data_IF_494942009446
#
_entry.id   IF_494942009446
#
_cell.length_a   1.000
_cell.length_b   1.000
_cell.length_c   1.000
_cell.angle_alpha   90.00
_cell.angle_beta   90.00
_cell.angle_gamma   90.00
#
_symmetry.space_group_name_H-M   'P 1'
#
loop_
_entity.id
_entity.type
_entity.pdbx_description
1 polymer ?
#
# COMPACT_ATOMS: atom_id res chain seq x y z
N UNK A 1 2.83 14.19 7.50
CA UNK A 1 2.49 12.55 7.51
C UNK A 1 2.00 12.95 5.76
N UNK A 2 2.58 12.64 4.98
CA UNK A 2 2.37 11.92 3.61
C UNK A 2 3.41 11.26 2.89
N UNK A 3 4.16 10.66 3.64
CA UNK A 3 5.52 10.41 3.37
C UNK A 3 5.87 8.59 3.72
N UNK A 4 5.76 8.82 4.98
CA UNK A 4 5.91 7.42 5.94
C UNK A 4 3.83 6.75 5.55
N UNK A 5 3.41 7.59 5.30
CA UNK A 5 1.55 7.22 4.94
C UNK A 5 1.88 6.72 3.64
N UNK A 6 3.07 6.92 2.64
CA UNK A 6 3.62 6.07 1.18
C UNK A 6 3.79 4.90 1.41
N UNK A 7 4.36 4.90 2.07
CA UNK A 7 4.72 3.06 1.94
C UNK A 7 3.81 1.99 2.91
N UNK A 8 2.73 2.38 3.86
CA UNK A 8 2.06 2.02 3.95
C UNK A 8 1.10 1.58 3.22
N UNK A 9 0.56 3.15 2.65
CA UNK A 9 -0.54 3.36 1.43
C UNK A 9 -0.25 2.96 0.73
N UNK A 10 1.04 2.29 0.02
CA UNK A 10 1.50 1.55 -1.43
C UNK A 10 0.86 0.20 -1.12
N UNK A 11 1.12 -0.37 0.61
CA UNK A 11 0.71 -1.47 1.13
C UNK A 11 -1.07 -1.60 1.05
N UNK A 12 -1.56 -0.38 1.02
CA UNK A 12 -2.87 0.12 0.92
C UNK A 12 -3.01 -0.15 -0.07
N UNK A 13 -2.45 0.63 -1.41
CA UNK A 13 -2.77 0.56 -2.69
C UNK A 13 -2.82 -0.63 -2.88
N UNK A 14 -1.98 -1.55 -2.29
CA UNK A 14 -1.71 -3.13 -3.10
C UNK A 14 -3.52 -3.86 -3.05
N UNK A 15 -4.26 -3.53 -2.09
CA UNK A 15 -5.44 -4.08 -2.23
C UNK A 15 -6.78 -3.73 -2.39
N UNK A 16 -6.24 -1.94 -2.49
CA UNK A 16 -7.14 -1.22 -2.94
C UNK A 16 -7.22 -0.48 -4.23
N UNK A 17 -5.88 -0.10 -4.83
CA UNK A 17 -5.87 0.24 -6.08
C UNK A 17 -6.56 -1.00 -6.84
N UNK A 18 -6.66 -2.35 -6.67
CA UNK A 18 -7.04 -3.58 -7.45
C UNK A 18 -8.43 -3.91 -6.96
N UNK A 19 -9.55 -2.58 -6.20
CA UNK A 19 -10.58 -2.83 -6.54
C UNK A 19 -11.27 -1.91 -6.99
N UNK A 20 -10.34 -0.32 -6.94
CA UNK A 20 -11.74 0.74 -7.57
C UNK A 20 -10.57 2.12 -8.06
N UNK A 21 -9.73 1.96 -8.69
CA UNK A 21 -9.24 3.11 -9.33
C UNK A 21 -9.25 3.12 -10.50
N UNK A 22 -9.67 3.43 -11.77
CA UNK A 22 -9.79 4.13 -12.75
C UNK A 22 -10.59 4.81 -14.00
N UNK A 23 -11.39 4.76 -13.56
CA UNK A 23 -12.71 6.06 -14.35
C UNK A 23 -11.90 7.17 -14.25
N UNK A 24 -11.03 7.37 -13.60
CA UNK A 24 -10.57 9.21 -13.04
C UNK A 24 -8.97 9.63 -13.61
N UNK A 25 -8.29 8.20 -13.16
CA UNK A 25 -6.67 8.38 -13.81
C UNK A 25 -6.10 8.58 -15.12
N UNK A 26 -7.29 9.55 -15.87
CA UNK A 26 -6.75 9.68 -17.29
C UNK A 26 -6.15 11.56 -16.81
N UNK A 27 -4.57 11.29 -16.77
CA UNK A 27 -3.98 12.67 -16.86
C UNK A 27 -4.44 12.89 -18.27
N UNK A 28 -5.65 13.44 -18.96
CA UNK A 28 -5.37 14.14 -20.05
C UNK A 28 -4.72 15.31 -20.02
N UNK A 29 -3.85 15.34 -21.32
CA UNK A 29 -3.63 16.66 -21.38
C UNK A 29 -4.67 17.25 -22.39
N UNK A 30 -5.13 18.60 -22.00
CA UNK A 30 -5.53 19.37 -23.26
C UNK A 30 -5.07 19.30 -24.22
N UNK A 31 -5.63 18.75 -25.07
CA UNK A 31 -5.39 18.39 -27.01
C UNK A 31 -5.02 16.73 -26.77
N UNK A 32 -4.80 15.80 -26.57
CA UNK A 32 -4.45 14.59 -26.68
C UNK A 32 -5.81 13.88 -26.99
N UNK A 33 -6.11 14.13 -28.21
CA UNK A 33 -6.39 13.16 -29.29
C UNK A 33 -5.36 11.68 -29.03
N UNK A 34 -5.80 10.45 -28.56
CA UNK A 34 -5.49 9.38 -28.44
C UNK A 34 -4.63 9.13 -29.73
N UNK A 35 -3.30 8.72 -30.03
CA UNK A 35 -3.33 9.03 -31.36
C UNK A 35 -3.07 7.62 -31.87
N UNK A 36 -3.74 7.14 -32.72
CA UNK A 36 -4.53 5.79 -33.69
C UNK A 36 -3.61 5.20 -34.05
N UNK A 37 -1.97 4.98 -33.24
CA UNK A 37 -1.37 4.13 -33.67
C UNK A 37 -1.14 3.01 -32.88
N UNK A 38 -1.54 1.65 -33.83
CA UNK A 38 -2.06 0.44 -33.12
C UNK A 38 -2.53 0.13 -31.62
N UNK A 39 -4.02 0.26 -31.77
CA UNK A 39 -5.04 -0.26 -30.62
C UNK A 39 -4.81 -1.62 -30.16
N UNK A 40 -4.20 -2.79 -31.20
CA UNK A 40 -4.67 -3.85 -30.66
C UNK A 40 -3.92 -4.69 -29.48
N UNK A 41 -2.68 -3.79 -28.91
CA UNK A 41 -1.55 -4.00 -28.05
C UNK A 41 -1.88 -3.59 -26.74
N UNK A 42 -1.56 -1.67 -26.89
CA UNK A 42 -1.73 -1.38 -25.45
C UNK A 42 -3.09 -0.92 -25.18
N UNK A 43 -3.75 -1.08 -25.96
CA UNK A 43 -5.32 -1.14 -25.57
C UNK A 43 -5.56 -2.09 -24.60
N UNK A 44 -4.97 -3.24 -25.22
CA UNK A 44 -5.61 -4.31 -24.60
C UNK A 44 -5.64 -4.36 -23.23
N UNK A 45 -4.11 -4.21 -22.52
CA UNK A 45 -3.75 -4.53 -21.06
C UNK A 45 -4.54 -3.40 -20.33
N UNK A 46 -5.12 -2.39 -20.79
CA UNK A 46 -5.68 -1.09 -20.04
C UNK A 46 -6.69 -1.76 -20.00
N UNK A 47 -7.90 -2.38 -20.76
CA UNK A 47 -9.05 -2.31 -20.75
C UNK A 47 -9.15 -4.13 -20.23
N UNK A 48 -8.06 -4.77 -20.10
CA UNK A 48 -7.88 -5.84 -18.89
C UNK A 48 -7.89 -5.95 -17.88
N UNK A 49 -6.58 -5.04 -17.36
CA UNK A 49 -6.44 -4.28 -15.86
C UNK A 49 -7.91 -3.58 -15.18
N UNK A 50 -8.53 -2.73 -16.17
CA UNK A 50 -9.66 -2.13 -16.42
C UNK A 50 -10.87 -3.31 -15.93
N UNK A 51 -11.20 -4.27 -16.38
CA UNK A 51 -12.34 -5.39 -16.55
C UNK A 51 -12.20 -5.90 -15.35
N UNK A 52 -10.88 -6.43 -14.81
CA UNK A 52 -10.73 -6.65 -13.42
C UNK A 52 -10.99 -6.11 -12.08
N UNK A 53 -10.46 -4.82 -12.42
CA UNK A 53 -10.80 -3.86 -11.45
C UNK A 53 -12.31 -3.99 -10.91
N UNK A 54 -13.13 -3.52 -12.56
CA UNK A 54 -14.33 -3.38 -12.81
C UNK A 54 -14.92 -4.43 -11.77
N UNK A 55 -14.72 -5.74 -12.31
CA UNK A 55 -15.17 -6.90 -11.50
C UNK A 55 -15.06 -7.04 -10.35
N UNK A 56 -14.01 -6.29 -9.37
CA UNK A 56 -13.78 -6.42 -8.29
C UNK A 56 -14.64 -5.49 -7.47
N UNK A 57 -14.94 -4.32 -8.17
CA UNK A 57 -16.71 -3.57 -7.60
C UNK A 57 -17.59 -3.87 -7.56
N UNK A 58 -17.97 -4.95 -7.65
CA UNK A 58 -19.29 -5.20 -8.50
C UNK A 58 -19.78 -6.83 -7.47
N UNK A 59 -18.76 -7.44 -6.73
CA UNK A 59 -18.81 -8.98 -6.27
C UNK A 59 -18.14 -8.70 -4.77
N UNK A 60 -18.34 -9.91 -4.10
CA UNK A 60 -17.57 -10.19 -2.92
C UNK A 60 -15.84 -10.83 -3.41
N UNK A 61 -14.88 -10.44 -2.86
CA UNK A 61 -13.48 -10.67 -3.01
C UNK A 61 -13.01 -11.98 -3.41
N UNK A 62 -12.79 -12.89 -4.56
CA UNK A 62 -12.50 -13.59 -5.41
C UNK A 62 -12.07 -14.74 -4.09
N UNK A 63 -12.19 -15.70 -4.07
CA UNK A 63 -11.52 -16.99 -3.28
C UNK A 63 -10.30 -17.25 -3.02
N UNK A 64 -10.27 -16.73 -4.79
CA UNK A 64 -8.62 -16.54 -5.54
C UNK A 64 -7.77 -15.69 -5.72
N UNK A 65 -7.89 -14.46 -5.07
CA UNK A 65 -7.95 -12.96 -4.94
C UNK A 65 -6.42 -13.09 -5.49
N UNK A 66 -5.40 -13.69 -4.82
CA UNK A 66 -4.20 -13.41 -4.60
C UNK A 66 -3.59 -14.27 -6.01
N UNK A 67 -4.45 -15.03 -6.60
CA UNK A 67 -4.19 -16.00 -7.87
C UNK A 67 -4.50 -14.88 -9.03
N UNK A 68 -5.50 -14.60 -8.66
CA UNK A 68 -5.89 -13.35 -10.01
C UNK A 68 -4.82 -12.39 -10.46
N UNK A 69 -4.82 -11.51 -8.69
CA UNK A 69 -3.90 -10.29 -9.23
C UNK A 69 -2.47 -10.65 -9.18
N UNK A 70 -1.74 -11.83 -9.40
CA UNK A 70 -0.59 -12.87 -9.50
C UNK A 70 -0.98 -13.09 -11.26
N UNK A 71 -1.46 -13.69 -11.60
CA UNK A 71 -2.23 -13.35 -12.91
C UNK A 71 -2.41 -12.06 -13.46
N UNK A 72 -2.83 -10.85 -12.98
CA UNK A 72 -2.80 -9.72 -13.46
C UNK A 72 -2.12 -8.89 -13.28
N UNK A 73 -0.66 -9.17 -12.71
CA UNK A 73 0.33 -8.38 -12.07
C UNK A 73 1.43 -7.24 -13.31
N UNK A 74 1.26 -8.70 -14.33
CA UNK A 74 2.06 -7.87 -15.12
C UNK A 74 1.23 -6.60 -16.03
N UNK A 75 -0.02 -6.81 -16.01
CA UNK A 75 -0.72 -5.57 -17.05
C UNK A 75 -0.90 -5.10 -16.35
N UNK A 76 -1.09 -5.16 -14.41
CA UNK A 76 -1.26 -3.86 -13.73
C UNK A 76 -0.21 -2.84 -13.99
N UNK A 77 1.32 -3.69 -13.76
CA UNK A 77 2.60 -3.18 -13.65
C UNK A 77 3.06 -1.82 -14.63
N UNK A 78 2.55 -2.79 -16.22
CA UNK A 78 2.98 -1.85 -17.68
C UNK A 78 1.90 -0.83 -17.53
N UNK A 79 0.80 -0.82 -16.89
CA UNK A 79 -0.33 0.06 -16.70
C UNK A 79 0.27 1.05 -15.66
N UNK A 80 0.77 0.76 -14.58
CA UNK A 80 1.48 1.67 -13.41
C UNK A 80 2.74 2.60 -14.44
N UNK A 81 3.47 1.96 -14.66
CA UNK A 81 4.61 2.43 -15.58
C UNK A 81 4.71 3.28 -16.81
N UNK A 82 3.25 3.20 -16.96
CA UNK A 82 2.52 3.96 -17.96
C UNK A 82 2.05 5.51 -17.51
N UNK A 83 1.42 5.24 -16.83
CA UNK A 83 0.46 6.29 -15.85
C UNK A 83 1.95 7.00 -14.83
N UNK A 84 2.60 6.92 -14.51
CA UNK A 84 4.03 7.23 -13.73
C UNK A 84 4.83 8.38 -14.98
N UNK A 85 4.83 7.66 -16.04
CA UNK A 85 5.66 7.99 -17.49
C UNK A 85 5.21 9.46 -17.92
N UNK A 86 3.39 9.37 -17.97
CA UNK A 86 2.72 10.68 -17.87
C UNK A 86 2.65 11.39 -16.80
N UNK A 87 2.70 11.08 -15.71
CA UNK A 87 3.40 12.22 -14.19
C UNK A 87 4.55 12.71 -14.95
N UNK A 88 5.52 12.11 -14.98
CA UNK A 88 6.80 12.88 -14.84
C UNK A 88 6.69 13.95 -16.63
N UNK A 89 5.98 13.71 -17.59
CA UNK A 89 5.84 14.14 -18.76
C UNK A 89 4.60 15.61 -18.15
N UNK A 90 3.86 15.68 -17.58
CA UNK A 90 3.16 16.31 -16.76
C UNK A 90 3.40 17.51 -15.94
N UNK A 91 4.54 16.81 -14.59
CA UNK A 91 4.88 17.41 -13.37
C UNK A 91 6.35 17.88 -13.79
N UNK A 92 7.02 18.45 -14.80
CA UNK A 92 8.34 18.67 -15.20
C UNK A 92 9.32 19.20 -14.27
N UNK A 93 8.44 19.91 -13.28
CA UNK A 93 9.54 21.28 -11.68
C UNK A 93 9.72 19.83 -11.39
N UNK A 94 8.84 18.68 -11.07
CA UNK A 94 9.55 17.39 -10.19
C UNK A 94 9.78 16.12 -10.56
N UNK A 95 10.70 16.42 -11.88
CA UNK A 95 10.96 15.31 -12.65
C UNK A 95 12.18 14.45 -12.22
N UNK A 96 12.88 15.25 -11.80
CA UNK A 96 14.27 14.36 -10.67
C UNK A 96 13.47 13.82 -9.77
N UNK A 97 12.52 14.38 -8.99
CA UNK A 97 12.11 13.52 -8.21
C UNK A 97 11.37 12.30 -8.03
N UNK A 98 10.57 12.67 -9.48
CA UNK A 98 10.04 11.30 -9.67
C UNK A 98 10.85 9.95 -10.28
N UNK A 99 12.22 10.40 -11.32
CA UNK A 99 13.12 9.23 -11.64
C UNK A 99 13.79 9.06 -10.39
N UNK A 100 13.88 9.63 -9.07
CA UNK A 100 14.26 9.15 -8.56
C UNK A 100 14.00 8.25 -7.11
N UNK A 101 12.44 8.30 -7.20
CA UNK A 101 11.27 7.32 -6.92
C UNK A 101 11.11 6.31 -7.97
N UNK A 102 11.16 6.56 -9.46
CA UNK A 102 11.54 5.06 -9.91
C UNK A 102 13.13 4.25 -9.65
N UNK A 103 13.76 5.05 -9.24
CA UNK A 103 15.22 4.52 -8.68
C UNK A 103 15.19 3.22 -7.34
N UNK A 104 14.12 4.35 -6.63
CA UNK A 104 14.03 3.92 -5.03
C UNK A 104 13.36 2.48 -4.92
N UNK A 105 12.19 2.52 -6.08
CA UNK A 105 11.47 1.07 -6.27
C UNK A 105 11.96 -0.04 -6.80
N UNK A 106 12.54 0.74 -7.69
CA UNK A 106 13.56 -0.78 -8.55
C UNK A 106 14.39 -1.28 -7.76
N UNK A 107 15.35 -0.15 -6.87
CA UNK A 107 15.78 -1.18 -6.02
C UNK A 107 15.51 -1.70 -4.71
N UNK A 108 14.31 -1.41 -4.34
CA UNK A 108 13.51 -1.95 -2.97
C UNK A 108 12.88 -3.62 -3.53
N UNK A 109 12.24 -3.80 -4.73
CA UNK A 109 11.89 -4.76 -5.39
C UNK A 109 13.18 -5.54 -5.75
N UNK A 110 14.08 -5.55 -6.13
CA UNK A 110 15.62 -6.13 -6.37
C UNK A 110 15.68 -6.70 -5.29
N UNK A 111 15.99 -5.74 -4.77
CA UNK A 111 16.17 -6.44 -3.12
C UNK A 111 15.49 -6.93 -2.33
N UNK A 112 14.27 -7.02 -2.54
CA UNK A 112 13.19 -7.81 -1.37
C UNK A 112 13.61 -9.13 -2.19
N UNK A 113 13.29 -9.22 -3.75
CA UNK A 113 13.80 -10.44 -4.34
C UNK A 113 15.02 -11.43 -3.88
N UNK A 114 15.95 -10.57 -3.41
CA UNK A 114 16.90 -11.36 -3.22
C UNK A 114 17.04 -11.84 -1.88
N UNK A 115 16.38 -10.67 -1.33
CA UNK A 115 15.88 -11.36 0.45
C UNK A 115 15.41 -12.22 0.78
N UNK A 116 13.80 -12.56 -0.16
CA UNK A 116 13.16 -14.10 -0.58
C UNK A 116 14.31 -15.30 -1.02
N UNK A 117 14.85 -14.65 -1.92
CA UNK A 117 16.28 -15.82 -2.49
C UNK A 117 16.92 -16.30 -1.37
N UNK A 118 17.63 -15.87 0.13
CA UNK A 118 18.62 -15.17 1.04
C UNK A 118 17.44 -16.85 2.08
N UNK A 119 16.00 -16.60 2.40
CA UNK A 119 15.06 -17.00 3.07
C UNK A 119 15.00 -18.44 2.89
N UNK A 120 15.11 -18.86 1.18
CA UNK A 120 14.57 -19.99 0.23
C UNK A 120 15.56 -20.69 0.83
N UNK A 121 17.21 -20.25 1.04
CA UNK A 121 18.24 -21.12 0.94
C UNK A 121 18.61 -21.48 2.62
N UNK A 122 17.85 -20.86 3.45
CA UNK A 122 17.79 -21.17 5.00
C UNK A 122 16.76 -22.09 5.73
N UNK A 123 17.07 -21.96 7.00
CA UNK A 123 16.42 -23.47 7.68
C UNK A 123 14.95 -22.96 7.70
N UNK A 124 14.43 -23.90 7.20
CA UNK A 124 12.50 -23.54 6.95
C UNK A 124 12.00 -22.80 6.33
N UNK A 125 12.45 -22.11 5.13
CA UNK A 125 12.51 -21.94 3.90
C UNK A 125 11.59 -20.67 4.31
N UNK A 126 10.91 -19.60 3.13
CA UNK A 126 9.91 -18.58 3.22
C UNK A 126 8.84 -18.99 3.99
N UNK A 127 8.47 -20.01 3.68
CA UNK A 127 6.76 -20.14 4.49
C UNK A 127 6.70 -20.11 6.12
N UNK A 128 7.76 -20.83 6.53
CA UNK A 128 8.14 -20.73 7.89
C UNK A 128 8.10 -19.40 8.71
N UNK A 129 9.08 -18.72 7.97
CA UNK A 129 9.49 -16.95 8.01
C UNK A 129 8.34 -16.19 8.25
N UNK A 130 7.07 -16.58 7.26
CA UNK A 130 5.70 -15.77 6.92
C UNK A 130 4.99 -16.34 7.93
N UNK A 131 5.04 -17.64 8.37
CA UNK A 131 3.95 -17.83 9.68
C UNK A 131 4.99 -16.68 10.88
N UNK A 132 5.52 -16.98 11.36
CA UNK A 132 6.34 -16.14 12.45
C UNK A 132 6.29 -14.25 11.93
N UNK A 133 6.33 -13.87 10.73
CA UNK A 133 6.48 -12.69 10.70
C UNK A 133 5.04 -11.76 11.37
N UNK A 134 3.70 -12.01 11.12
CA UNK A 134 2.69 -11.25 11.79
C UNK A 134 2.62 -10.90 13.08
N UNK A 135 3.59 -11.89 14.24
CA UNK A 135 3.39 -11.27 15.02
C UNK A 135 4.79 -11.08 15.71
N UNK A 136 5.76 -10.88 14.77
CA UNK A 136 6.97 -10.13 15.34
C UNK A 136 6.31 -8.66 14.72
N UNK A 137 5.90 -8.09 13.05
CA UNK A 137 5.44 -7.23 13.21
C UNK A 137 4.28 -6.22 13.90
N UNK A 138 3.68 -7.22 14.92
CA UNK A 138 2.40 -6.40 15.63
C UNK A 138 3.53 -6.22 16.98
N UNK A 139 4.45 -6.53 17.39
CA UNK A 139 4.92 -6.47 18.60
C UNK A 139 5.79 -5.21 18.11
N UNK A 140 6.46 -5.05 17.16
CA UNK A 140 6.82 -3.47 16.60
C UNK A 140 5.79 -2.16 16.17
N UNK A 141 4.69 -2.67 15.63
CA UNK A 141 3.53 -2.02 15.83
C UNK A 141 2.88 -1.34 16.98
N UNK A 142 2.75 -2.10 18.12
CA UNK A 142 2.44 -1.77 19.41
C UNK A 142 3.85 -0.97 20.17
N UNK A 143 4.84 -1.03 19.53
CA UNK A 143 5.86 -0.19 20.33
C UNK A 143 6.00 0.93 19.42
N UNK A 144 5.64 1.24 18.23
CA UNK A 144 5.71 2.14 17.54
C UNK A 144 4.14 3.25 17.74
N UNK A 145 3.10 2.73 18.03
CA UNK A 145 1.73 3.34 18.84
C UNK A 145 1.98 3.87 20.00
N UNK A 146 2.87 3.94 21.02
CA UNK A 146 3.11 4.44 22.03
C UNK A 146 4.43 5.64 21.84
N UNK A 147 5.04 5.48 20.78
CA UNK A 147 6.01 6.26 20.66
C UNK A 147 6.01 7.39 19.62
N UNK A 148 4.71 7.04 18.81
CA UNK A 148 4.40 8.24 18.06
C UNK A 148 2.89 8.58 17.74
N UNK A 149 2.58 8.94 19.24
CA UNK A 149 1.14 9.66 19.22
C UNK A 149 0.74 10.72 18.02
N UNK A 150 -0.66 10.72 17.63
CA UNK A 150 -1.20 11.30 16.76
C UNK A 150 -0.87 13.21 16.78
N UNK A 151 0.41 13.54 16.06
CA UNK A 151 0.36 14.87 15.82
C UNK A 151 -0.68 15.99 15.54
N UNK A 152 -0.55 16.84 16.47
CA UNK A 152 -1.28 17.78 15.88
C UNK A 152 -1.18 18.40 14.34
N UNK A 153 -0.17 18.59 13.83
CA UNK A 153 0.50 19.02 12.60
C UNK A 153 1.07 17.95 11.75
N UNK A 154 1.00 18.25 10.07
CA UNK A 154 2.11 17.37 9.60
C UNK A 154 3.23 17.31 9.94
N UNK A 155 4.21 16.48 10.24
CA UNK A 155 5.68 16.63 10.16
C UNK A 155 6.58 17.25 8.63
N UNK A 156 7.23 17.97 9.16
CA UNK A 156 8.51 18.04 7.88
C UNK A 156 9.05 17.09 7.34
N UNK A 157 9.94 17.56 6.56
CA UNK A 157 11.04 16.34 5.73
C UNK A 157 11.82 16.09 6.69
N UNK A 158 12.28 16.50 7.51
CA UNK A 158 13.17 16.03 8.77
C UNK A 158 12.95 15.27 9.65
N UNK A 159 11.73 15.46 10.19
CA UNK A 159 11.05 15.21 11.22
C UNK A 159 10.54 13.84 10.67
N UNK A 160 10.03 13.82 9.40
CA UNK A 160 9.45 12.18 8.68
C UNK A 160 10.28 11.43 8.85
N UNK A 161 11.42 12.25 7.94
CA UNK A 161 12.83 11.16 7.73
C UNK A 161 12.92 10.36 9.16
N UNK A 162 13.21 11.41 9.98
CA UNK A 162 13.68 10.68 11.47
C UNK A 162 12.68 9.93 12.19
N UNK A 163 11.60 9.81 11.98
CA UNK A 163 10.55 9.05 12.05
C UNK A 163 10.54 7.37 11.45
N UNK A 164 10.94 7.63 9.88
CA UNK A 164 10.76 6.69 9.23
C UNK A 164 12.22 5.64 9.59
N UNK A 165 13.30 6.26 9.84
CA UNK A 165 14.25 5.95 10.12
C UNK A 165 14.24 5.04 11.70
N UNK A 166 13.52 5.61 12.24
CA UNK A 166 13.17 4.77 14.01
C UNK A 166 12.41 3.43 13.50
N UNK A 167 11.04 3.29 12.96
CA UNK A 167 10.47 2.47 12.13
C UNK A 167 11.22 1.65 11.58
N UNK A 168 11.77 1.88 10.30
CA UNK A 168 12.86 1.10 10.00
C UNK A 168 14.09 0.51 10.55
N UNK A 169 14.78 0.81 11.71
CA UNK A 169 15.69 0.27 12.41
C UNK A 169 15.37 -0.61 13.41
N UNK A 170 13.85 -0.54 13.90
CA UNK A 170 13.18 -1.64 14.68
C UNK A 170 12.29 -2.73 13.89
N UNK A 171 11.99 -2.36 13.06
CA UNK A 171 11.20 -3.45 11.99
C UNK A 171 12.99 -4.37 11.68
N UNK A 172 13.62 -3.83 11.07
CA UNK A 172 14.62 -4.24 10.66
C UNK A 172 15.66 -5.03 11.87
N UNK A 173 15.62 -4.70 13.28
CA UNK A 173 16.31 -5.56 14.17
C UNK A 173 15.17 -6.75 14.38
N UNK A 174 14.01 -6.25 14.27
CA UNK A 174 12.99 -7.39 14.51
C UNK A 174 13.32 -8.52 13.42
N UNK A 175 13.42 -8.31 12.12
CA UNK A 175 13.65 -9.20 10.99
C UNK A 175 14.89 -9.81 11.21
N UNK A 176 15.74 -9.22 11.38
CA UNK A 176 17.00 -9.71 11.86
C UNK A 176 17.33 -10.67 13.09
N UNK A 177 16.46 -10.60 13.97
CA UNK A 177 16.86 -11.50 15.02
C UNK A 177 15.79 -12.88 15.05
N UNK A 178 14.37 -12.68 13.63
CA UNK A 178 13.93 -13.02 13.64
C UNK A 178 14.56 -14.28 12.21
N UNK A 179 15.27 -13.90 11.29
CA UNK A 179 15.94 -14.48 10.24
C UNK A 179 16.95 -15.14 10.86
N UNK A 180 17.83 -14.90 11.68
CA UNK A 180 18.82 -15.42 12.94
C UNK A 180 18.20 -16.80 13.35
N UNK A 181 17.34 -17.10 13.78
CA UNK A 181 16.22 -17.80 14.81
C UNK A 181 15.83 -19.05 13.16
N UNK A 182 15.70 -18.39 12.64
CA UNK A 182 15.47 -19.49 10.96
C UNK A 182 16.84 -19.76 10.52
N UNK A 183 18.38 -19.75 11.20
CA UNK A 183 19.12 -19.88 10.79
C UNK A 183 19.81 -19.27 9.60
N UNK A 184 19.42 -18.03 9.62
CA UNK A 184 20.36 -17.69 8.32
C UNK A 184 21.27 -16.89 9.36
N UNK A 185 22.32 -16.42 8.52
CA UNK A 185 23.33 -15.61 8.79
C UNK A 185 22.94 -14.29 9.16
N UNK A 186 23.49 -14.04 10.34
CA UNK A 186 22.72 -12.57 10.87
C UNK A 186 23.99 -10.85 10.12
N UNK A 187 24.82 -11.69 9.48
CA UNK A 187 25.41 -10.56 8.82
C UNK A 187 25.32 -10.56 7.71
N UNK A 188 24.60 -11.17 6.92
CA UNK A 188 23.36 -11.41 5.38
C UNK A 188 22.75 -10.81 5.89
N UNK A 189 22.07 -10.63 6.95
CA UNK A 189 20.75 -10.41 7.38
C UNK A 189 20.82 -8.30 7.41
N UNK A 190 22.00 -8.40 8.39
CA UNK A 190 21.88 -7.08 8.58
C UNK A 190 22.32 -6.33 7.43
N UNK A 191 23.43 -6.81 6.32
CA UNK A 191 23.58 -6.37 4.63
C UNK A 191 22.32 -6.12 3.90
N UNK A 192 21.26 -6.96 3.99
CA UNK A 192 19.99 -6.71 3.50
C UNK A 192 19.01 -5.99 3.79
N UNK A 193 18.90 -6.00 4.97
CA UNK A 193 17.48 -5.46 5.88
C UNK A 193 18.14 -3.24 5.93
N UNK A 194 19.53 -4.09 6.50
CA UNK A 194 19.86 -2.13 5.73
C UNK A 194 19.93 -1.58 4.25
N UNK A 195 20.08 -2.69 3.34
CA UNK A 195 19.92 -2.00 2.41
C UNK A 195 18.51 -1.49 2.04
N UNK A 196 17.64 -2.47 2.15
CA UNK A 196 16.29 -2.37 2.16
C UNK A 196 15.76 -1.42 2.74
N UNK A 197 16.10 -0.74 4.05
CA UNK A 197 15.16 0.10 4.49
C UNK A 197 16.21 1.30 4.55
N UNK A 198 17.14 1.50 3.35
CA UNK A 198 17.91 2.82 2.84
C UNK A 198 16.78 3.36 1.80
N UNK A 199 16.40 1.99 0.81
CA UNK A 199 15.51 2.40 0.11
C UNK A 199 14.18 3.01 0.48
N UNK A 200 13.54 2.27 1.13
CA UNK A 200 12.42 2.38 2.06
C UNK A 200 12.54 3.69 2.60
N UNK A 201 13.60 4.53 3.20
CA UNK A 201 13.18 5.61 3.89
C UNK A 201 13.52 6.85 2.60
N UNK A 202 14.61 6.54 2.01
CA UNK A 202 14.32 7.91 0.59
C UNK A 202 13.07 6.97 -0.05
N UNK A 203 12.54 6.42 -0.81
CA UNK A 203 11.28 5.70 -1.15
C UNK A 203 10.27 6.96 -0.28
N UNK A 204 10.01 6.55 1.29
CA UNK A 204 9.16 7.18 1.79
C UNK A 204 9.16 8.91 2.17
N UNK A 205 10.39 9.32 1.93
CA UNK A 205 10.45 10.64 1.80
C UNK A 205 10.35 11.69 0.76
N UNK A 206 10.59 11.09 -0.32
CA UNK A 206 10.69 11.49 -1.36
C UNK A 206 8.95 11.75 -1.82
N UNK A 207 8.69 10.41 -1.95
CA UNK A 207 6.80 10.78 -1.57
C UNK A 207 6.02 11.49 -1.46
N UNK A 208 6.61 11.75 0.10
CA UNK A 208 6.25 12.62 1.03
C UNK A 208 6.50 14.33 0.60
N UNK A 209 7.43 14.35 0.25
CA UNK A 209 7.68 15.35 -0.60
C UNK A 209 6.83 16.09 -1.87
N UNK A 210 6.81 15.43 -2.28
CA UNK A 210 5.77 14.94 -3.72
C UNK A 210 4.18 14.91 -3.61
N UNK A 211 3.71 14.88 -2.31
CA UNK A 211 2.91 14.59 -1.95
C UNK A 211 2.54 16.29 -1.63
N UNK A 212 3.52 16.55 -0.59
CA UNK A 212 3.41 18.14 0.06
C UNK A 212 3.35 19.07 -1.44
N UNK A 213 3.88 18.83 -2.57
CA UNK A 213 4.09 19.93 -3.69
C UNK A 213 2.89 19.56 -4.82
N UNK A 214 2.67 18.80 -5.08
CA UNK A 214 1.38 18.15 -6.05
C UNK A 214 0.73 16.88 -5.09
N UNK A 215 -0.37 17.63 -4.54
CA UNK A 215 -1.33 16.16 -3.76
C UNK A 215 -1.60 14.91 -5.44
N UNK A 216 -2.34 15.83 -6.41
CA UNK A 216 -2.68 14.99 -7.77
C UNK A 216 -1.35 13.30 -7.84
N UNK A 217 -0.29 13.59 -7.03
CA UNK A 217 0.62 12.75 -8.05
C UNK A 217 0.38 11.53 -6.73
N UNK A 218 -0.31 11.67 -5.49
CA UNK A 218 -0.17 11.09 -4.13
C UNK A 218 -0.69 9.70 -5.26
N UNK A 219 -1.62 9.85 -5.95
CA UNK A 219 -2.55 8.43 -6.56
C UNK A 219 -1.78 7.89 -7.50
N UNK A 220 -1.47 8.20 -7.94
CA UNK A 220 -0.56 7.81 -9.30
C UNK A 220 0.78 7.01 -8.48
N UNK A 221 1.36 7.50 -7.44
CA UNK A 221 3.08 7.35 -7.18
C UNK A 221 2.24 5.98 -6.48
N UNK A 222 1.26 5.97 -5.40
CA UNK A 222 0.49 5.03 -4.94
C UNK A 222 0.72 3.38 -5.17
N UNK A 223 -0.54 3.96 -6.52
CA UNK A 223 -0.78 2.99 -7.86
C UNK A 223 0.43 2.48 -8.24
N UNK A 224 1.69 3.07 -8.37
CA UNK A 224 2.90 2.37 -8.84
C UNK A 224 3.71 1.93 -8.26
N UNK A 225 3.45 1.90 -6.91
CA UNK A 225 4.31 1.42 -5.55
C UNK A 225 3.55 -0.07 -5.27
N UNK A 226 2.00 0.04 -5.25
CA UNK A 226 1.57 -0.71 -5.08
C UNK A 226 1.46 -2.12 -5.92
N UNK A 227 1.78 -1.46 -7.46
CA UNK A 227 1.43 -2.84 -8.82
C UNK A 227 2.79 -3.03 -8.90
N UNK A 228 4.03 -1.92 -8.29
CA UNK A 228 5.16 -3.10 -8.93
C UNK A 228 6.03 -3.58 -7.30
N UNK A 229 5.54 -3.50 -6.45
CA UNK A 229 5.72 -4.35 -5.33
C UNK A 229 4.74 -5.95 -5.78
N UNK A 230 3.70 -6.03 -6.42
CA UNK A 230 2.75 -7.34 -6.28
C UNK A 230 3.86 -8.70 -6.43
N UNK A 231 4.50 -8.16 -6.87
CA UNK A 231 5.65 -9.69 -7.79
C UNK A 231 6.02 -9.95 -6.21
N UNK A 232 6.26 -9.29 -5.08
CA UNK A 232 6.82 -9.35 -3.65
C UNK A 232 5.59 -9.67 -2.82
N UNK A 233 4.54 -9.91 -3.00
CA UNK A 233 3.49 -10.16 -2.75
C UNK A 233 3.10 -11.79 -1.50
N UNK A 234 4.47 -11.96 -2.02
CA UNK A 234 4.51 -12.92 -0.39
C UNK A 234 5.23 -12.18 0.67
N UNK A 235 5.68 -11.27 1.07
CA UNK A 235 5.77 -10.22 1.49
C UNK A 235 4.48 -9.21 2.02
N UNK A 236 4.18 -8.65 1.39
CA UNK A 236 2.85 -7.78 1.27
C UNK A 236 1.52 -8.30 2.25
N UNK A 237 1.33 -9.58 1.69
CA UNK A 237 0.10 -10.55 2.67
C UNK A 237 0.66 -10.34 3.99
N UNK A 238 1.45 -11.05 4.65
CA UNK A 238 1.55 -10.63 6.34
C UNK A 238 1.60 -9.55 6.37
N UNK A 239 2.37 -8.50 6.09
CA UNK A 239 2.17 -7.33 6.21
C UNK A 239 1.30 -6.44 6.14
N UNK A 240 0.54 -6.52 5.26
CA UNK A 240 -1.05 -6.55 4.78
C UNK A 240 -2.37 -7.14 5.74
N UNK A 241 -1.96 -8.18 6.30
CA UNK A 241 -2.86 -8.96 7.12
C UNK A 241 -2.55 -8.29 8.87
N UNK A 242 -1.30 -7.92 8.81
CA UNK A 242 -0.43 -7.46 10.21
C UNK A 242 -1.29 -6.20 10.70
N UNK A 243 -1.21 -5.38 9.36
CA UNK A 243 -1.61 -4.13 9.50
C UNK A 243 -3.55 -4.03 9.94
N UNK A 244 -4.14 -5.54 9.95
CA UNK A 244 -5.51 -5.84 9.87
C UNK A 244 -5.89 -5.01 8.71
N UNK A 245 -5.68 -5.56 7.38
CA UNK A 245 -6.23 -5.22 6.24
C UNK A 245 -7.17 -6.70 6.16
N UNK A 246 -8.14 -6.66 6.24
CA UNK A 246 -9.33 -8.32 5.78
C UNK A 246 -8.99 -8.10 4.43
N UNK A 247 -9.71 -9.14 3.49
CA UNK A 247 -9.95 -9.04 1.73
C UNK A 247 -10.98 -7.85 1.60
N UNK A 248 -11.98 -7.26 3.01
CA UNK A 248 -12.76 -6.11 2.81
C UNK A 248 -12.18 -4.95 3.21
N UNK A 249 -10.43 -5.02 3.16
CA UNK A 249 -9.81 -3.70 3.94
C UNK A 249 -9.74 -3.63 5.12
N UNK A 250 -9.03 -2.63 5.80
CA UNK A 250 -9.23 -2.17 7.28
C UNK A 250 -10.25 -2.72 8.41
N UNK A 251 -9.85 -4.00 9.06
CA UNK A 251 -10.60 -4.06 10.52
C UNK A 251 -10.53 -3.25 11.69
N UNK A 252 -12.06 -2.86 11.45
CA UNK A 252 -12.20 -1.60 12.60
C UNK A 252 -11.42 -1.81 14.10
N UNK A 253 -10.55 -0.43 14.01
CA UNK A 253 -9.78 -1.11 14.77
C UNK A 253 -8.12 -1.27 14.80
N UNK A 254 -7.95 -1.63 14.07
CA UNK A 254 -6.44 -2.20 13.20
C UNK A 254 -5.58 -1.06 13.18
N UNK A 255 -4.15 -1.32 13.03
CA UNK A 255 -3.26 -0.10 12.77
C UNK A 255 -3.42 0.71 11.61
N UNK A 256 -4.22 -0.64 10.73
CA UNK A 256 -4.72 0.55 9.32
C UNK A 256 -5.93 1.30 9.51
N UNK A 257 -6.95 0.56 10.58
CA UNK A 257 -8.27 2.04 10.34
C UNK A 257 -7.51 3.13 11.26
N UNK A 258 -6.34 2.87 12.66
CA UNK A 258 -5.79 4.10 13.17
C UNK A 258 -4.92 4.77 11.95
N UNK A 259 -4.00 4.50 11.20
CA UNK A 259 -3.30 4.96 9.97
C UNK A 259 -4.75 5.59 9.34
N UNK A 260 -5.38 4.75 8.55
CA UNK A 260 -6.50 5.83 8.06
C UNK A 260 -7.04 6.64 8.23
N UNK A 261 -7.48 6.61 9.93
CA UNK A 261 -8.50 7.46 10.41
C UNK A 261 -7.16 9.10 10.68
N UNK A 262 -5.81 8.22 10.83
CA UNK A 262 -5.01 9.42 11.13
C UNK A 262 -4.57 10.03 10.05
N UNK A 263 -4.30 9.66 8.81
CA UNK A 263 -3.47 10.35 7.55
C UNK A 263 -4.78 11.06 6.63
N UNK A 264 -5.73 10.35 6.63
CA UNK A 264 -6.65 10.43 5.32
C UNK A 264 -8.25 11.39 6.43
N UNK A 265 -7.90 11.30 6.77
CA UNK A 265 -9.16 11.75 8.41
C UNK A 265 -9.98 10.93 8.49
N UNK A 266 -11.33 11.39 9.64
CA UNK A 266 -12.51 10.64 9.34
C UNK A 266 -13.36 10.50 8.42
N UNK A 267 -13.04 11.63 7.69
CA UNK A 267 -13.46 11.94 6.59
C UNK A 267 -12.80 12.30 5.35
N UNK A 268 -13.04 10.48 4.63
CA UNK A 268 -12.60 10.27 3.83
C UNK A 268 -13.41 11.40 2.64
N UNK A 269 -12.58 11.91 1.73
CA UNK A 269 -13.25 12.55 0.66
C UNK A 269 -14.38 12.06 -0.26
N UNK A 270 -15.49 12.35 -0.26
CA UNK A 270 -16.31 11.66 -1.60
C UNK A 270 -16.02 11.90 -2.26
N UNK A 271 -16.08 10.50 -2.96
CA UNK A 271 -15.68 10.52 -4.71
C UNK A 271 -13.76 10.59 -4.91
N UNK A 272 -12.79 10.42 -3.75
CA UNK A 272 -12.04 9.86 -3.83
C UNK A 272 -11.58 8.65 -3.92
N UNK A 273 -10.55 8.21 -4.87
CA UNK A 273 -10.28 6.54 -4.60
C UNK A 273 -10.70 5.62 -3.68
N UNK A 274 -9.87 5.96 -2.64
CA UNK A 274 -10.28 5.46 -0.87
C UNK A 274 -11.89 5.14 -0.58
N UNK A 275 -12.84 6.37 -0.91
CA UNK A 275 -14.31 6.15 -0.90
C UNK A 275 -14.70 5.52 -1.22
N UNK A 276 -14.28 5.06 -2.68
CA UNK A 276 -15.10 4.12 -3.41
C UNK A 276 -14.52 2.52 -2.73
N UNK A 277 -13.50 2.70 -2.21
CA UNK A 277 -12.69 1.28 -1.67
C UNK A 277 -13.27 1.05 -0.57
N UNK A 278 -13.39 1.85 0.64
CA UNK A 278 -14.23 1.85 1.73
C UNK A 278 -15.87 1.84 1.36
N UNK A 279 -16.41 1.70 0.26
CA UNK A 279 -17.68 1.82 -0.12
C UNK A 279 -17.81 0.25 -0.98
N UNK A 280 -17.06 -0.18 -1.65
CA UNK A 280 -16.28 -1.40 -2.01
C UNK A 280 -16.52 -2.38 -0.71
N UNK A 281 -15.80 -2.46 -0.01
CA UNK A 281 -15.91 -2.92 1.43
C UNK A 281 -16.79 -3.03 2.10
N UNK A 282 -17.75 -2.33 2.22
CA UNK A 282 -18.71 -2.07 3.36
C UNK A 282 -19.91 -2.63 2.63
N UNK A 283 -20.18 -2.80 0.91
CA UNK A 283 -20.69 -3.79 0.08
C UNK A 283 -21.09 -5.10 0.73
N UNK A 284 -19.23 -5.75 0.83
CA UNK A 284 -19.58 -7.12 1.08
C UNK A 284 -20.19 -7.43 2.69
N UNK A 285 -19.90 -6.73 3.55
CA UNK A 285 -20.09 -6.81 5.34
C UNK A 285 -21.79 -6.77 5.00
N UNK A 286 -22.50 -6.27 4.33
CA UNK A 286 -23.71 -6.68 4.27
C UNK A 286 -24.20 -7.82 3.52
N UNK A 287 -23.64 -8.11 2.03
CA UNK A 287 -24.07 -10.03 2.22
C UNK A 287 -23.72 -10.90 2.84
N UNK A 288 -22.62 -10.99 4.29
CA UNK A 288 -22.51 -11.96 5.33
C UNK A 288 -23.26 -11.28 6.61
N UNK A 289 -23.84 -9.99 6.87
CA UNK A 289 -24.19 -9.69 8.26
C UNK A 289 -25.96 -9.74 7.98
N UNK A 290 -26.21 -10.05 6.48
CA UNK A 290 -28.17 -9.60 6.48
C UNK A 290 -28.60 -10.98 7.31
N UNK A 291 -28.16 -11.50 8.05
CA UNK A 291 -28.90 -12.39 9.04
C UNK A 291 -29.42 -11.87 10.07
N UNK A 292 -28.78 -11.24 11.47
CA UNK A 292 -29.39 -11.31 12.77
C UNK A 292 -28.94 -9.41 13.51
N UNK A 293 -27.76 -8.89 12.78
CA UNK A 293 -27.33 -7.59 13.99
C UNK A 293 -27.76 -6.61 13.44
N UNK A 294 -27.86 -5.91 12.27
CA UNK A 294 -28.62 -5.19 11.81
C UNK A 294 -29.26 -3.87 12.10
N UNK A 295 -30.35 -4.82 13.47
CA UNK A 295 -31.34 -3.67 14.16
C UNK A 295 -31.16 -3.33 15.45
N UNK A 296 -30.13 -3.84 15.91
CA UNK A 296 -30.17 -3.53 17.60
C UNK A 296 -29.04 -2.70 17.76
N UNK A 297 -27.87 -2.64 17.37
CA UNK A 297 -27.08 -1.65 17.78
C UNK A 297 -26.50 -0.19 16.74
N UNK A 298 -27.41 -0.18 15.54
CA UNK A 298 -27.42 1.03 14.94
C UNK A 298 -28.34 2.01 16.34
N UNK A 299 -29.34 1.91 16.37
CA UNK A 299 -30.10 2.62 17.75
C UNK A 299 -29.72 3.19 18.60
N UNK A 300 -28.94 2.17 19.15
CA UNK A 300 -28.12 2.58 20.18
C UNK A 300 -26.85 3.46 20.43
N UNK A 301 -26.04 3.52 19.05
CA UNK A 301 -24.88 4.52 18.99
C UNK A 301 -25.42 5.93 18.78
N UNK A 302 -26.40 6.07 17.50
CA UNK A 302 -26.70 7.00 17.35
C UNK A 302 -27.31 8.49 18.54
N UNK A 303 -28.06 7.72 19.95
CA UNK A 303 -28.17 8.33 20.20
C UNK A 303 -26.94 9.26 21.46
N UNK A 304 -25.52 8.17 21.78
CA UNK A 304 -24.66 8.92 22.27
C UNK A 304 -24.09 10.03 22.03
N UNK A 305 -24.28 10.70 20.38
CA UNK A 305 -23.42 11.44 19.38
C UNK A 305 -24.94 12.55 19.58
N UNK A 306 -25.80 12.39 19.72
CA UNK A 306 -26.58 13.28 20.13
C UNK A 306 -26.76 14.21 21.34
N UNK A 307 -25.72 13.80 22.35
CA UNK A 307 -25.88 14.20 23.69
C UNK A 307 -24.55 15.03 23.91
N UNK A 308 -23.55 15.22 23.30
CA UNK A 308 -22.70 15.88 23.64
C UNK A 308 -21.89 16.13 24.55
N UNK A 309 -20.71 14.89 24.59
CA UNK A 309 -19.84 14.94 25.59
C UNK A 309 -19.14 14.76 24.63
#
# INVERSE_FOLDING_TARGET
MKGFTFLVAAAFAVHAVLAASLPRMVLTTPGDSIPKSDPCRAGGVVYEVQAWLDGLNGESVPPKFWEELTRHSDAARTYALRVHQLAVQKFADVKDSLHQFDTYIGATVDATAQFRKALEDGVGGVKRFEEDLPGLLQVVMDGLEMEFPPPENAPGHEERRNMVRIVLSRTGEAVISMGAAHGIDEKILRDHVGFVSTQVEFLAVVTGDLAEQHPELVDVLAFTVATLLIPESWFLRPFLSMMGFAPSGPVKGSSAAWMQRRFFGAAVSQGSWFAHLQRASMKQARGIFSGILGIILGVLESIRIMLGW
#
